data_IF_377056335075
#
_entry.id   IF_377056335075
#
_cell.length_a   1.000
_cell.length_b   1.000
_cell.length_c   1.000
_cell.angle_alpha   90.00
_cell.angle_beta   90.00
_cell.angle_gamma   90.00
#
_symmetry.space_group_name_H-M   'P 1'
#
loop_
_entity.id
_entity.type
_entity.pdbx_description
1 polymer ?
#
# COMPACT_ATOMS: atom_id res chain seq x y z
N UNK A 1 -1.12 -28.74 6.26
CA UNK A 1 -0.83 -27.50 5.52
C UNK A 1 1.33 -27.57 5.02
N UNK A 2 1.72 -27.77 6.22
CA UNK A 2 3.51 -27.72 6.25
C UNK A 2 4.12 -26.76 5.67
N UNK A 3 5.12 -27.11 5.26
CA UNK A 3 6.40 -26.09 4.75
C UNK A 3 5.49 -25.93 2.91
N UNK A 4 5.23 -24.55 2.54
CA UNK A 4 4.88 -24.27 1.15
C UNK A 4 6.51 -24.54 0.27
N UNK A 5 6.61 -25.96 -0.12
CA UNK A 5 8.46 -25.65 -0.48
C UNK A 5 8.12 -26.67 -2.07
N UNK A 6 6.86 -27.52 -2.21
CA UNK A 6 6.64 -28.11 -3.74
C UNK A 6 6.55 -27.11 -4.78
N UNK A 7 7.30 -27.13 -5.49
CA UNK A 7 7.14 -26.42 -7.15
C UNK A 7 6.10 -26.42 -8.30
N UNK A 8 4.88 -26.08 -8.49
CA UNK A 8 4.29 -26.63 -9.67
C UNK A 8 4.94 -26.49 -11.28
N UNK A 9 5.03 -27.64 -11.21
CA UNK A 9 5.71 -27.82 -13.06
C UNK A 9 5.10 -27.08 -13.76
N UNK A 10 4.57 -26.67 -14.09
CA UNK A 10 3.67 -25.87 -15.12
C UNK A 10 3.87 -23.96 -15.02
N UNK A 11 3.68 -23.62 -13.52
CA UNK A 11 4.07 -22.04 -13.10
C UNK A 11 5.37 -21.90 -12.50
N UNK A 12 5.85 -22.91 -11.93
CA UNK A 12 7.06 -22.64 -10.52
C UNK A 12 6.86 -21.95 -9.47
N UNK A 13 5.13 -21.71 -9.06
CA UNK A 13 5.21 -20.97 -7.93
C UNK A 13 5.32 -22.57 -6.78
N UNK A 14 5.83 -21.83 -5.91
CA UNK A 14 5.40 -22.18 -4.38
C UNK A 14 4.07 -22.88 -4.23
N UNK A 15 3.91 -23.96 -3.75
CA UNK A 15 2.74 -24.89 -3.34
C UNK A 15 2.67 -25.68 -1.91
N UNK A 16 1.87 -25.52 -0.68
CA UNK A 16 1.90 -27.16 -0.05
C UNK A 16 1.43 -28.17 -0.94
N UNK A 17 1.70 -29.25 -0.52
CA UNK A 17 1.39 -30.91 -1.06
C UNK A 17 -0.34 -30.98 -1.14
N UNK A 18 -0.55 -30.51 0.29
CA UNK A 18 -2.06 -30.89 0.55
C UNK A 18 -3.00 -29.63 -0.29
N UNK A 19 -1.93 -29.12 -0.97
CA UNK A 19 -2.97 -28.59 -2.33
C UNK A 19 -3.16 -29.21 -3.56
N UNK A 20 -2.34 -30.31 -3.78
CA UNK A 20 -2.33 -31.23 -4.70
C UNK A 20 -3.58 -31.95 -5.41
N UNK A 21 -4.15 -31.80 -6.38
CA UNK A 21 -5.47 -32.34 -7.24
C UNK A 21 -5.32 -34.02 -7.15
N UNK A 22 -3.87 -34.56 -7.19
CA UNK A 22 -3.83 -36.26 -7.63
C UNK A 22 -3.43 -36.94 -6.39
N UNK A 23 -3.19 -36.06 -5.39
CA UNK A 23 -2.67 -37.00 -3.92
C UNK A 23 -1.41 -37.18 -4.24
N UNK A 24 -1.04 -36.61 -5.31
CA UNK A 24 0.63 -37.63 -5.50
C UNK A 24 2.23 -37.31 -4.89
N UNK A 25 2.58 -37.63 -3.99
CA UNK A 25 3.61 -36.78 -3.02
C UNK A 25 5.32 -37.13 -3.98
N UNK A 26 4.91 -37.93 -5.42
CA UNK A 26 5.91 -38.28 -5.87
C UNK A 26 5.97 -37.06 -7.35
N UNK A 27 4.79 -36.94 -7.97
CA UNK A 27 4.08 -36.38 -9.27
C UNK A 27 3.06 -35.41 -8.60
N UNK A 28 3.11 -34.37 -8.21
CA UNK A 28 2.36 -33.38 -7.40
C UNK A 28 1.39 -32.24 -8.66
N UNK A 29 0.07 -32.41 -9.00
CA UNK A 29 -0.57 -31.56 -10.07
C UNK A 29 -1.37 -30.61 -8.78
N UNK A 30 -1.18 -29.50 -9.43
CA UNK A 30 -1.66 -28.21 -8.69
C UNK A 30 -2.07 -27.48 -9.85
N UNK A 31 -3.72 -26.92 -9.55
CA UNK A 31 -4.47 -26.07 -10.17
C UNK A 31 -4.51 -25.10 -9.55
N UNK A 32 -5.02 -24.18 -8.33
CA UNK A 32 -4.79 -23.26 -7.40
C UNK A 32 -4.14 -21.96 -8.10
N UNK A 33 -2.65 -22.45 -8.72
CA UNK A 33 -1.94 -21.56 -9.26
C UNK A 33 -1.58 -20.71 -10.67
N UNK A 34 -2.19 -21.99 -11.38
CA UNK A 34 -2.03 -21.17 -12.64
C UNK A 34 -2.87 -22.85 -13.38
N UNK A 35 -4.11 -22.87 -12.68
CA UNK A 35 -5.15 -24.09 -13.49
C UNK A 35 -4.40 -24.81 -14.35
N UNK A 36 -3.58 -25.81 -13.85
CA UNK A 36 -2.59 -26.42 -14.45
C UNK A 36 -2.10 -26.82 -15.43
N UNK A 37 -1.45 -25.37 -15.92
CA UNK A 37 -1.07 -23.92 -17.11
C UNK A 37 -2.01 -23.59 -17.93
N UNK A 38 -3.26 -23.79 -17.79
CA UNK A 38 -3.87 -22.98 -18.58
C UNK A 38 -4.17 -21.36 -18.46
N UNK A 39 -3.40 -20.71 -16.89
CA UNK A 39 -3.28 -19.33 -16.81
C UNK A 39 -1.82 -18.81 -16.99
N UNK A 40 -1.32 -18.10 -18.00
CA UNK A 40 0.03 -17.83 -18.07
C UNK A 40 -0.09 -16.41 -17.06
N UNK A 41 0.61 -16.67 -15.53
CA UNK A 41 0.63 -15.52 -15.19
C UNK A 41 1.64 -14.65 -15.00
N UNK A 42 1.47 -13.52 -15.20
CA UNK A 42 2.77 -12.68 -15.28
C UNK A 42 3.53 -12.71 -14.44
N UNK A 43 5.21 -12.49 -14.69
CA UNK A 43 6.12 -12.19 -13.22
C UNK A 43 5.87 -11.20 -12.66
N UNK A 44 5.85 -11.41 -11.34
CA UNK A 44 5.68 -10.04 -10.36
C UNK A 44 7.04 -9.05 -10.84
N UNK A 45 6.63 -7.74 -11.44
CA UNK A 45 7.26 -6.58 -11.49
C UNK A 45 8.37 -6.30 -10.20
N UNK A 46 9.61 -6.17 -10.05
CA UNK A 46 10.29 -5.91 -9.16
C UNK A 46 10.23 -4.38 -8.40
N UNK A 47 10.27 -4.72 -7.33
CA UNK A 47 9.76 -3.25 -6.58
C UNK A 47 10.50 -2.58 -6.26
N UNK A 48 10.58 -0.91 -6.57
CA UNK A 48 11.15 0.00 -6.96
C UNK A 48 12.50 -0.29 -5.44
N UNK A 49 13.44 0.56 -5.58
CA UNK A 49 14.72 0.02 -4.99
C UNK A 49 14.11 0.59 -3.35
N UNK A 50 13.84 1.74 -3.60
CA UNK A 50 13.87 2.00 -1.46
C UNK A 50 12.88 1.24 -0.97
N UNK A 51 11.69 0.82 -1.69
CA UNK A 51 10.93 0.02 -1.30
C UNK A 51 11.39 -1.61 -0.88
N UNK A 52 12.10 -2.01 -1.66
CA UNK A 52 12.78 -3.55 -2.00
C UNK A 52 13.32 -3.37 -0.60
N UNK A 53 14.06 -2.45 -0.14
CA UNK A 53 15.13 -2.37 0.97
C UNK A 53 14.11 -2.07 1.96
N UNK A 54 13.00 -1.41 2.09
CA UNK A 54 12.99 -1.29 3.20
C UNK A 54 11.67 -2.26 4.14
N UNK A 55 10.70 -3.13 2.93
CA UNK A 55 10.51 -4.48 2.57
C UNK A 55 10.94 -5.88 3.37
N UNK A 56 12.21 -5.86 2.83
CA UNK A 56 13.06 -7.02 2.98
C UNK A 56 14.20 -7.36 3.92
N UNK A 57 14.73 -6.06 3.89
CA UNK A 57 16.35 -5.99 4.41
C UNK A 57 15.68 -6.04 6.44
N UNK A 58 16.82 -6.84 7.19
CA UNK A 58 16.78 -6.19 8.44
C UNK A 58 17.58 -5.58 9.02
N UNK A 59 17.82 -4.33 8.41
CA UNK A 59 18.60 -3.10 9.23
C UNK A 59 17.93 -1.83 10.02
N UNK A 60 18.28 -0.96 10.54
CA UNK A 60 17.46 -0.32 11.98
C UNK A 60 16.53 0.59 10.39
N UNK A 61 16.57 0.99 10.06
CA UNK A 61 15.78 1.68 8.88
C UNK A 61 14.49 0.83 8.30
N UNK A 62 14.79 -0.23 8.02
CA UNK A 62 13.91 -1.10 7.52
C UNK A 62 13.12 -1.29 8.47
N UNK A 63 13.56 -2.06 9.83
CA UNK A 63 12.94 -2.24 11.03
C UNK A 63 11.53 -1.50 11.84
N UNK A 64 12.52 -0.18 11.37
CA UNK A 64 11.23 1.50 11.75
C UNK A 64 10.48 1.91 10.56
N UNK A 65 10.30 1.59 9.76
CA UNK A 65 9.93 1.47 8.45
C UNK A 65 8.61 0.65 8.71
N UNK A 66 8.89 -0.96 8.37
CA UNK A 66 8.05 -2.00 9.04
C UNK A 66 6.93 -1.83 10.04
N UNK A 67 7.63 -1.45 11.34
CA UNK A 67 6.75 -0.73 12.33
C UNK A 67 5.66 0.31 12.08
N UNK A 68 6.13 1.02 11.48
CA UNK A 68 5.42 1.64 11.16
C UNK A 68 4.63 2.25 9.66
N UNK A 69 4.66 1.01 8.92
CA UNK A 69 3.83 1.04 7.65
C UNK A 69 2.82 1.81 7.78
N UNK A 70 1.99 1.41 8.46
CA UNK A 70 0.49 2.24 7.75
C UNK A 70 0.31 3.77 8.46
N UNK A 71 1.34 3.38 8.67
CA UNK A 71 1.37 5.41 8.82
C UNK A 71 2.34 5.84 8.12
N UNK A 72 3.24 5.51 7.13
CA UNK A 72 3.66 5.95 5.87
C UNK A 72 2.87 5.87 4.74
N UNK A 73 2.12 4.21 4.61
CA UNK A 73 0.83 4.79 3.54
C UNK A 73 -0.21 5.55 3.93
N UNK A 74 -0.38 5.72 5.14
CA UNK A 74 -1.38 6.90 5.41
C UNK A 74 -0.97 8.00 4.85
N UNK A 75 0.05 8.45 4.96
CA UNK A 75 0.86 9.64 5.05
C UNK A 75 0.83 9.77 3.69
N UNK A 76 1.54 9.08 2.58
CA UNK A 76 1.45 8.87 1.36
C UNK A 76 -0.05 8.75 0.35
N UNK A 77 -1.34 8.52 1.44
CA UNK A 77 -2.34 8.59 0.61
C UNK A 77 -2.57 9.53 -0.24
N UNK A 78 -3.61 9.29 -1.40
CA UNK A 78 -4.44 10.21 -2.25
C UNK A 78 -6.08 10.51 -1.45
N UNK A 79 -6.24 9.60 -0.64
CA UNK A 79 -7.70 9.28 -0.26
C UNK A 79 -7.86 8.76 1.04
N UNK A 80 -8.78 9.54 1.61
CA UNK A 80 -8.84 9.38 3.11
C UNK A 80 -10.02 7.42 2.74
N UNK A 81 -10.20 6.75 3.74
CA UNK A 81 -11.12 5.84 4.25
C UNK A 81 -12.32 6.39 4.17
N UNK A 82 -13.54 6.64 3.83
CA UNK A 82 -14.84 6.65 4.54
C UNK A 82 -15.41 5.23 4.41
N UNK A 83 -15.66 5.00 5.59
CA UNK A 83 -17.00 3.49 6.06
C UNK A 83 -17.79 3.83 7.20
N UNK A 84 -18.85 3.19 7.45
CA UNK A 84 -19.59 3.10 8.47
C UNK A 84 -19.13 2.01 9.46
N UNK A 85 -18.22 2.89 10.38
CA UNK A 85 -18.10 1.68 11.78
C UNK A 85 -18.69 1.56 12.68
N UNK A 86 -19.41 0.70 12.84
CA UNK A 86 -20.00 0.10 14.17
C UNK A 86 -18.87 -0.14 15.23
N UNK A 87 -18.79 1.19 16.08
CA UNK A 87 -18.43 1.09 17.21
C UNK A 87 -18.97 0.47 18.56
N UNK A 88 -19.85 -0.76 18.31
CA UNK A 88 -20.40 -1.32 19.71
C UNK A 88 -19.73 -2.61 19.89
N UNK A 89 -18.59 -2.93 18.52
CA UNK A 89 -18.34 -3.86 18.56
C UNK A 89 -16.43 -3.74 18.60
N UNK A 90 -16.14 -2.70 18.13
CA UNK A 90 -14.90 -1.97 17.98
C UNK A 90 -13.97 -1.78 19.38
N UNK A 91 -12.77 -3.21 19.38
CA UNK A 91 -12.44 -3.16 20.66
C UNK A 91 -12.61 -3.88 21.97
N UNK A 92 -13.93 -4.30 21.78
CA UNK A 92 -14.64 -4.65 22.85
C UNK A 92 -13.74 -6.55 23.21
N UNK A 93 -12.31 -5.95 23.98
CA UNK A 93 -11.71 -7.24 24.21
C UNK A 93 -11.24 -8.50 23.20
N UNK A 94 -9.94 -8.79 23.57
CA UNK A 94 -9.29 -9.94 22.36
C UNK A 94 -8.62 -9.00 21.17
N UNK A 95 -9.04 -9.58 19.86
CA UNK A 95 -7.96 -9.59 19.07
C UNK A 95 -8.77 -8.05 17.98
N UNK A 96 -8.09 -7.10 17.80
CA UNK A 96 -9.19 -6.05 17.46
C UNK A 96 -9.82 -6.39 16.35
N UNK A 97 -10.89 -5.90 16.38
CA UNK A 97 -11.84 -5.73 15.26
C UNK A 97 -13.22 -4.69 15.26
N UNK A 98 -13.51 -4.29 13.76
CA UNK A 98 -14.29 -3.44 13.56
C UNK A 98 -14.93 -4.28 12.75
N UNK A 99 -16.38 -3.77 12.64
CA UNK A 99 -17.51 -4.18 11.77
C UNK A 99 -17.87 -2.49 10.87
N UNK A 100 -17.82 -2.54 9.63
CA UNK A 100 -18.17 -1.94 8.53
C UNK A 100 -19.66 -2.30 8.23
N UNK A 101 -20.43 -1.25 8.05
CA UNK A 101 -21.94 -1.68 7.45
C UNK A 101 -22.13 -0.83 6.18
N UNK A 102 -22.72 -1.20 5.30
CA UNK A 102 -22.56 -1.13 3.85
C UNK A 102 -21.14 -1.32 3.08
N UNK A 103 -20.91 -0.11 2.58
CA UNK A 103 -20.17 0.54 1.58
C UNK A 103 -18.81 0.84 1.73
N UNK A 104 -17.77 0.74 1.53
CA UNK A 104 -16.26 1.37 1.85
C UNK A 104 -16.34 2.23 0.52
N UNK A 105 -16.16 3.91 0.78
CA UNK A 105 -15.68 4.56 0.24
C UNK A 105 -14.46 5.28 0.16
N UNK A 106 -13.76 5.75 -1.39
CA UNK A 106 -12.52 6.61 -1.17
C UNK A 106 -12.89 7.78 -0.86
N UNK A 107 -12.69 8.87 0.16
CA UNK A 107 -13.24 10.37 0.22
C UNK A 107 -11.67 11.07 0.27
N UNK A 108 -12.20 12.03 -1.46
CA UNK A 108 -10.77 12.47 -1.89
C UNK A 108 -10.88 13.84 -1.50
N UNK A 109 -12.05 14.35 -1.10
CA UNK A 109 -11.98 16.02 0.01
C UNK A 109 -12.28 16.50 -1.61
N UNK A 110 -12.46 18.02 -1.17
CA UNK A 110 -12.26 19.55 -1.78
C UNK A 110 -10.82 19.81 -2.52
N UNK A 111 -10.55 19.95 -3.55
CA UNK A 111 -9.33 20.43 -4.59
C UNK A 111 -8.15 21.42 -3.92
N UNK A 112 -8.62 22.30 -3.00
CA UNK A 112 -7.81 22.94 -2.56
C UNK A 112 -8.51 22.56 -0.23
N UNK A 113 -7.04 22.93 0.52
CA UNK A 113 -7.80 23.10 1.50
C UNK A 113 -8.48 24.21 2.28
N UNK A 114 -9.21 23.67 3.08
CA UNK A 114 -10.01 24.84 3.73
C UNK A 114 -9.34 26.11 4.33
N UNK A 115 -9.19 27.18 4.63
CA UNK A 115 -7.99 28.26 5.18
C UNK A 115 -7.72 27.88 6.70
N UNK A 116 -8.73 27.37 6.90
CA UNK A 116 -8.35 26.88 8.66
C UNK A 116 -8.03 25.39 8.61
N UNK A 117 -7.97 24.93 7.65
CA UNK A 117 -7.22 23.36 7.62
C UNK A 117 -6.36 23.27 7.02
N UNK A 118 -4.79 22.35 7.45
CA UNK A 118 -3.54 22.14 6.81
C UNK A 118 -4.36 21.17 5.42
N UNK A 119 -3.39 20.97 4.70
CA UNK A 119 -3.68 20.70 3.08
C UNK A 119 -3.28 18.54 3.45
N UNK A 120 -4.59 18.15 3.08
CA UNK A 120 -4.37 16.71 3.17
C UNK A 120 -4.28 15.77 2.09
N UNK A 121 -4.27 14.39 1.97
CA UNK A 121 -4.20 13.95 1.08
C UNK A 121 -3.82 14.16 -0.14
N UNK A 122 -4.76 14.18 -1.10
CA UNK A 122 -4.69 14.44 -2.58
C UNK A 122 -4.36 15.82 -2.54
N UNK A 123 -4.47 16.94 -1.75
CA UNK A 123 -4.04 18.39 -1.56
C UNK A 123 -2.97 18.60 -1.40
N UNK A 124 -2.12 17.63 -1.00
CA UNK A 124 -0.76 17.79 -0.73
C UNK A 124 0.10 18.14 -1.74
N UNK A 125 -0.38 17.50 -2.90
CA UNK A 125 0.34 17.77 -4.19
C UNK A 125 -0.10 18.38 -5.10
N UNK A 126 -1.32 19.08 -5.00
CA UNK A 126 -1.83 20.18 -5.28
C UNK A 126 -1.62 21.68 -4.44
N UNK A 127 -1.71 21.73 -3.75
CA UNK A 127 -1.64 23.27 -3.07
C UNK A 127 -0.47 23.92 -2.81
N UNK A 128 0.55 22.88 -2.11
CA UNK A 128 1.70 23.61 -1.92
C UNK A 128 2.79 22.13 -2.24
N UNK A 129 3.28 22.25 -3.29
CA UNK A 129 4.08 21.07 -3.76
C UNK A 129 5.51 21.08 -3.50
N UNK A 130 5.94 22.48 -3.03
CA UNK A 130 7.69 22.53 -2.82
C UNK A 130 7.85 22.23 -1.00
N UNK A 131 6.30 21.76 -0.01
CA UNK A 131 6.37 21.62 1.32
C UNK A 131 5.45 20.50 1.58
N UNK A 132 5.62 19.48 0.29
CA UNK A 132 4.52 18.28 0.55
C UNK A 132 4.97 17.14 2.01
N UNK A 133 6.27 17.31 2.08
CA UNK A 133 6.95 16.80 3.52
C UNK A 133 6.62 16.81 4.48
N UNK A 134 6.76 18.29 4.73
CA UNK A 134 6.24 19.11 6.06
C UNK A 134 5.07 19.17 6.12
N UNK A 135 3.84 19.36 5.06
CA UNK A 135 2.32 19.15 5.35
C UNK A 135 2.23 17.75 5.66
N UNK A 136 2.89 16.58 5.50
CA UNK A 136 2.62 15.09 5.46
C UNK A 136 3.00 15.19 7.14
N UNK A 137 4.44 15.49 7.49
CA UNK A 137 4.63 15.61 9.11
C UNK A 137 3.95 16.22 9.72
N UNK A 138 3.15 17.39 9.43
CA UNK A 138 1.89 18.11 10.18
C UNK A 138 0.44 16.94 10.77
N UNK A 139 0.66 16.38 9.78
CA UNK A 139 -0.41 15.11 9.55
C UNK A 139 -0.24 14.62 10.58
N UNK A 140 0.98 14.06 10.12
CA UNK A 140 1.48 12.56 10.79
C UNK A 140 3.31 12.95 11.53
N UNK A 141 2.91 13.42 12.54
CA UNK A 141 4.15 13.85 13.08
C UNK A 141 5.37 12.78 14.10
N UNK A 142 5.29 11.73 13.52
CA UNK A 142 6.14 10.42 14.36
C UNK A 142 6.67 9.84 13.03
N UNK A 143 7.04 10.21 11.72
CA UNK A 143 7.46 9.55 10.88
C UNK A 143 8.82 10.15 10.61
N UNK A 144 9.68 9.01 10.36
CA UNK A 144 11.33 9.18 9.87
C UNK A 144 11.28 10.01 9.03
N UNK A 145 12.01 10.84 9.25
CA UNK A 145 12.08 12.05 7.67
C UNK A 145 12.68 11.80 6.58
N UNK A 146 13.59 10.90 6.96
CA UNK A 146 14.58 10.21 5.38
C UNK A 146 13.16 8.85 4.84
N UNK A 147 12.62 8.38 5.55
CA UNK A 147 12.05 7.27 4.87
C UNK A 147 10.78 8.00 4.05
N UNK A 148 10.58 8.85 5.32
CA UNK A 148 9.48 9.27 4.05
C UNK A 148 9.56 10.31 2.74
N UNK A 149 10.96 10.78 2.79
CA UNK A 149 11.16 11.44 1.45
C UNK A 149 11.83 10.45 0.14
N UNK A 150 12.50 9.56 1.09
CA UNK A 150 12.41 8.36 -0.29
C UNK A 150 11.77 7.22 -0.41
N UNK A 151 10.60 7.33 -0.14
CA UNK A 151 8.96 6.99 -0.74
C UNK A 151 8.89 7.87 -1.24
N UNK A 152 8.43 9.31 -1.16
CA UNK A 152 7.94 10.39 -1.94
C UNK A 152 8.47 10.18 -2.72
N UNK A 153 9.81 10.56 -3.31
CA UNK A 153 10.85 10.15 -4.64
C UNK A 153 10.15 9.48 -4.94
N UNK A 154 10.74 8.25 -4.84
CA UNK A 154 10.19 6.99 -5.45
C UNK A 154 8.35 6.91 -6.22
N UNK A 155 7.48 7.61 -5.03
CA UNK A 155 6.64 7.69 -5.93
C UNK A 155 6.11 8.96 -6.81
N UNK A 156 6.89 9.82 -6.89
CA UNK A 156 6.62 11.23 -7.52
C UNK A 156 7.59 10.83 -8.98
N UNK A 157 8.83 9.39 -9.25
CA UNK A 157 9.35 8.67 -10.39
C UNK A 157 8.27 7.98 -10.89
N UNK A 158 7.59 7.32 -10.05
CA UNK A 158 6.82 5.86 -10.76
C UNK A 158 5.05 6.08 -10.97
N UNK A 159 5.10 6.74 -10.00
CA UNK A 159 2.93 6.60 -9.76
C UNK A 159 2.80 7.68 -10.55
N UNK A 160 1.75 7.51 -12.02
CA UNK A 160 1.28 9.08 -13.01
C UNK A 160 0.37 9.55 -12.10
N UNK A 161 -0.23 9.23 -10.83
CA UNK A 161 -1.34 10.10 -10.37
C UNK A 161 -0.27 11.25 -9.71
N UNK A 162 0.72 11.04 -8.73
CA UNK A 162 1.50 12.23 -8.27
C UNK A 162 1.53 13.54 -9.85
N UNK A 163 2.07 12.92 -10.82
CA UNK A 163 1.87 14.04 -11.97
C UNK A 163 0.67 14.26 -12.02
N UNK A 164 0.24 13.85 -12.23
CA UNK A 164 -1.19 14.16 -12.53
C UNK A 164 -2.29 15.51 -11.58
N UNK A 165 -1.97 15.18 -10.46
CA UNK A 165 -2.18 15.90 -9.41
C UNK A 165 -1.31 17.40 -9.19
N UNK A 166 0.11 17.01 -9.35
CA UNK A 166 1.14 18.33 -9.29
C UNK A 166 0.92 19.31 -10.71
N UNK A 167 0.21 18.67 -12.00
CA UNK A 167 0.36 19.36 -12.77
C UNK A 167 -0.91 20.13 -12.50
N UNK A 168 -2.76 19.82 -12.13
CA UNK A 168 -3.52 20.37 -11.55
C UNK A 168 -3.37 21.20 -10.93
N UNK A 169 -2.37 21.02 -9.91
CA UNK A 169 -1.96 22.12 -9.05
C UNK A 169 -0.92 23.38 -9.47
N UNK A 170 -0.02 22.92 -10.61
CA UNK A 170 0.91 24.01 -11.64
C UNK A 170 -0.36 25.15 -12.61
N UNK A 171 -1.12 24.66 -13.15
CA UNK A 171 -2.16 25.08 -13.75
C UNK A 171 -3.30 25.68 -12.82
N UNK A 172 -3.64 25.42 -12.17
CA UNK A 172 -4.49 26.21 -10.98
C UNK A 172 -3.66 27.71 -10.39
N UNK A 173 -2.27 27.78 -10.13
CA UNK A 173 -1.41 28.09 -9.55
C UNK A 173 -1.20 29.67 -11.02
N UNK A 174 -1.13 29.47 -11.90
CA UNK A 174 -1.23 30.07 -13.04
C UNK A 174 -2.48 30.67 -13.83
N UNK A 175 -3.51 30.70 -13.52
CA UNK A 175 -4.82 31.02 -13.91
C UNK A 175 -4.87 32.49 -12.86
#
# INVERSE_FOLDING_TARGET
LGQMNHRCSKCGAMMWIDETVNKSSKSPVFTICCANGKVILPLLQELPYPLNILLLENNPHSCLFQQNIRMYNSALSFTSLGANIDHQITGVGGVYTFRIHGEMYHRIGTLLPNPENPPSFAQIYIYDTDHEINNRLSVIPNLDFNILIELQQMLHEINPYVNIFCQAGQLLRND
#
